data_IF_963983837979
#
_entry.id   IF_963983837979
#
_cell.length_a   1.000
_cell.length_b   1.000
_cell.length_c   1.000
_cell.angle_alpha   90.00
_cell.angle_beta   90.00
_cell.angle_gamma   90.00
#
_symmetry.space_group_name_H-M   'P 1'
#
loop_
_entity.id
_entity.type
_entity.pdbx_description
1 polymer ?
#
# COMPACT_ATOMS: atom_id res chain seq x y z
N UNK A 1 -27.72 2.28 -4.84
CA UNK A 1 -27.07 2.82 -5.98
C UNK A 1 -26.40 3.19 -4.70
N UNK A 2 -24.91 2.24 -4.85
CA UNK A 2 -23.88 2.51 -3.79
C UNK A 2 -23.08 4.07 -4.52
N UNK A 3 -23.27 5.14 -3.94
CA UNK A 3 -22.38 6.67 -4.63
C UNK A 3 -20.92 6.14 -4.16
N UNK A 4 -20.60 6.12 -5.72
CA UNK A 4 -18.41 5.85 -4.97
C UNK A 4 -17.70 6.81 -4.89
N UNK A 5 -17.55 7.46 -4.04
CA UNK A 5 -16.81 8.97 -3.87
C UNK A 5 -15.28 8.77 -3.99
N UNK A 6 -14.63 9.57 -5.46
CA UNK A 6 -13.66 9.87 -5.68
C UNK A 6 -12.73 10.01 -5.16
N UNK A 7 -12.95 10.72 -3.26
CA UNK A 7 -12.16 10.62 -2.45
C UNK A 7 -11.59 9.62 -1.47
N UNK A 8 -12.76 9.13 -1.26
CA UNK A 8 -13.13 7.90 -0.46
C UNK A 8 -12.59 6.19 -1.10
N UNK A 9 -13.16 6.33 -2.07
CA UNK A 9 -13.19 4.56 -2.55
C UNK A 9 -11.63 4.28 -4.28
N UNK A 10 -11.34 5.43 -4.63
CA UNK A 10 -10.24 5.39 -5.38
C UNK A 10 -9.47 6.66 -6.11
N UNK A 11 -8.43 7.47 -6.03
CA UNK A 11 -7.80 8.26 -6.50
C UNK A 11 -7.02 8.63 -7.59
N UNK A 12 -6.95 9.16 -8.87
CA UNK A 12 -6.04 9.54 -10.18
C UNK A 12 -4.78 9.95 -9.58
N UNK A 13 -3.92 9.14 -9.69
CA UNK A 13 -2.30 9.50 -9.68
C UNK A 13 -2.24 10.31 -10.59
N UNK A 14 -1.39 11.52 -10.84
CA UNK A 14 -0.60 11.94 -11.40
C UNK A 14 -0.28 11.75 -13.26
N UNK A 15 -0.10 10.11 -13.07
CA UNK A 15 0.22 9.45 -13.60
C UNK A 15 -1.15 8.67 -14.81
N UNK A 16 -2.16 9.10 -14.58
CA UNK A 16 -3.36 8.88 -15.19
C UNK A 16 -4.00 7.27 -14.67
N UNK A 17 -3.24 6.58 -13.03
CA UNK A 17 -3.67 5.36 -13.12
C UNK A 17 -4.66 5.78 -12.08
N UNK A 18 -5.91 5.13 -11.79
CA UNK A 18 -6.45 4.73 -10.84
C UNK A 18 -5.62 3.63 -9.35
N UNK A 19 -6.08 4.68 -8.55
CA UNK A 19 -5.01 4.22 -7.04
C UNK A 19 -6.35 4.05 -6.39
N UNK A 20 -6.91 2.49 -6.12
CA UNK A 20 -7.79 1.65 -5.03
C UNK A 20 -6.95 2.52 -3.65
N UNK A 21 -8.12 3.30 -2.92
CA UNK A 21 -8.08 3.30 -1.80
C UNK A 21 -7.81 1.88 -0.46
N UNK A 22 -7.42 2.01 0.69
CA UNK A 22 -7.80 0.69 1.95
C UNK A 22 -9.00 0.67 2.23
N UNK A 23 -10.02 1.78 2.00
CA UNK A 23 -11.13 1.76 2.80
C UNK A 23 -12.44 1.30 1.74
N UNK A 24 -12.15 1.45 0.49
CA UNK A 24 -12.44 0.60 -0.59
C UNK A 24 -12.42 -1.08 -0.84
N UNK A 25 -11.16 -1.43 -0.32
CA UNK A 25 -10.69 -2.73 -0.14
C UNK A 25 -11.89 -3.50 0.68
N UNK A 26 -11.17 -2.46 1.93
CA UNK A 26 -12.08 -2.99 3.00
C UNK A 26 -13.55 -3.42 3.07
N UNK A 27 -14.40 -2.40 2.15
CA UNK A 27 -15.85 -2.45 2.13
C UNK A 27 -15.79 -3.20 1.04
N UNK A 28 -14.99 -3.79 -0.40
CA UNK A 28 -15.06 -4.75 -0.98
C UNK A 28 -14.93 -6.31 -0.44
N UNK A 29 -14.46 -6.31 0.90
CA UNK A 29 -14.38 -7.17 1.76
C UNK A 29 -13.96 -8.92 1.38
N UNK A 30 -12.67 -8.69 0.24
CA UNK A 30 -12.17 -9.69 -0.29
C UNK A 30 -10.78 -9.50 -1.37
N UNK A 31 -9.77 -10.19 -0.81
CA UNK A 31 -8.46 -9.38 -1.68
C UNK A 31 -8.18 -10.30 -3.15
N UNK A 32 -7.91 -9.62 -4.07
CA UNK A 32 -8.47 -9.98 -5.64
C UNK A 32 -6.87 -10.34 -6.48
N UNK A 33 -5.70 -10.51 -5.34
CA UNK A 33 -4.94 -11.16 -5.60
C UNK A 33 -4.14 -10.52 -6.60
N UNK A 34 -3.93 -9.00 -7.03
CA UNK A 34 -3.43 -8.00 -8.11
C UNK A 34 -2.43 -7.75 -7.49
N UNK A 35 -2.14 -7.69 -6.10
CA UNK A 35 -1.07 -6.97 -5.96
C UNK A 35 -0.79 -5.49 -5.94
N UNK A 36 -1.83 -4.39 -5.22
CA UNK A 36 -2.27 -3.42 -4.84
C UNK A 36 -1.48 -2.50 -4.18
N UNK A 37 -0.84 -1.62 -4.22
CA UNK A 37 -0.13 -0.69 -3.24
C UNK A 37 -0.66 -0.66 -1.92
N UNK A 38 -1.94 -0.01 -1.68
CA UNK A 38 -2.86 -0.23 -0.43
C UNK A 38 -3.60 -1.71 -0.02
N UNK A 39 -2.99 -2.81 0.05
CA UNK A 39 -3.48 -4.00 0.23
C UNK A 39 -3.60 -4.07 1.82
N UNK A 40 -5.19 -4.29 2.21
CA UNK A 40 -5.22 -4.11 3.80
C UNK A 40 -5.21 -5.86 3.93
N UNK A 41 -5.02 -6.94 3.12
CA UNK A 41 -5.43 -8.37 3.17
C UNK A 41 -3.45 -9.17 3.33
N UNK A 42 -2.41 -8.25 3.32
CA UNK A 42 -1.31 -8.47 3.54
C UNK A 42 -0.98 -9.75 1.85
N UNK A 43 -2.12 -9.11 0.52
CA UNK A 43 -1.71 -10.15 -0.46
C UNK A 43 -1.64 -11.52 -0.47
N UNK A 44 -2.63 -11.40 0.48
CA UNK A 44 -3.23 -13.13 0.77
C UNK A 44 -3.50 -14.23 -0.31
N UNK A 45 -4.12 -13.39 -1.01
CA UNK A 45 -4.98 -13.78 -2.35
C UNK A 45 -3.93 -13.93 -3.77
N UNK A 46 -2.29 -13.62 -3.95
CA UNK A 46 -1.61 -13.22 -4.85
C UNK A 46 -0.76 -14.61 -4.84
N UNK A 47 -0.44 -15.23 -5.76
CA UNK A 47 0.86 -16.47 -5.72
C UNK A 47 2.15 -15.90 -5.85
N UNK A 48 2.03 -16.97 -4.98
CA UNK A 48 4.32 -16.84 -5.11
C UNK A 48 4.49 -17.56 -6.69
N UNK A 49 5.69 -16.77 -6.08
CA UNK A 49 7.08 -15.73 -5.60
C UNK A 49 6.07 -14.26 -5.41
N UNK A 50 5.29 -13.38 -6.30
CA UNK A 50 5.22 -12.47 -6.28
C UNK A 50 4.12 -11.77 -5.09
N UNK A 51 3.85 -12.62 -4.24
CA UNK A 51 3.49 -12.19 -2.38
C UNK A 51 4.29 -11.98 -2.27
N UNK A 52 5.82 -13.17 -1.97
CA UNK A 52 7.07 -12.93 -1.04
C UNK A 52 7.57 -11.48 -1.38
N UNK A 53 7.69 -11.12 -2.91
CA UNK A 53 7.79 -9.92 -3.10
C UNK A 53 7.97 -8.85 -2.91
N UNK A 54 6.08 -8.47 -2.93
CA UNK A 54 5.23 -7.70 -2.54
C UNK A 54 5.93 -7.29 -1.20
N UNK A 55 5.53 -8.33 -0.20
CA UNK A 55 5.73 -8.16 1.42
C UNK A 55 7.09 -7.61 1.31
N UNK A 56 8.07 -8.10 0.62
CA UNK A 56 9.64 -7.63 0.84
C UNK A 56 9.55 -6.19 0.69
N UNK A 57 9.28 -5.67 -0.58
CA UNK A 57 9.13 -4.33 -0.92
C UNK A 57 8.05 -3.68 -0.11
N UNK A 58 6.65 -3.68 0.59
CA UNK A 58 6.60 -3.18 1.57
C UNK A 58 6.90 -2.96 3.10
N UNK A 59 7.94 -3.87 3.32
CA UNK A 59 9.16 -4.28 4.91
C UNK A 59 10.04 -2.99 4.27
N UNK A 60 10.65 -3.09 3.29
CA UNK A 60 11.57 -1.93 2.65
C UNK A 60 11.08 -0.27 2.79
N UNK A 61 10.04 -0.51 2.16
CA UNK A 61 9.06 1.56 2.57
C UNK A 61 9.33 1.57 4.17
N UNK A 62 8.33 0.86 4.70
CA UNK A 62 8.35 1.28 6.25
C UNK A 62 9.48 0.97 7.36
N UNK A 63 10.56 0.77 6.87
CA UNK A 63 11.65 0.62 7.43
C UNK A 63 12.37 1.41 7.02
N UNK A 64 12.55 2.03 5.92
CA UNK A 64 13.17 3.91 5.32
C UNK A 64 12.21 4.81 6.14
N UNK A 65 10.99 4.73 6.56
CA UNK A 65 10.12 5.42 7.26
C UNK A 65 10.34 5.62 8.72
N UNK A 66 10.90 4.60 9.31
CA UNK A 66 11.30 4.82 10.43
C UNK A 66 12.26 6.24 10.70
N UNK A 67 12.46 7.21 10.79
CA UNK A 67 13.35 8.41 11.46
C UNK A 67 14.40 7.47 12.10
N UNK A 68 15.49 7.69 11.72
CA UNK A 68 16.10 7.16 12.92
C UNK A 68 16.56 8.37 13.88
N UNK A 69 16.60 7.94 14.68
CA UNK A 69 16.66 8.70 16.22
C UNK A 69 17.53 9.30 16.03
N UNK A 70 17.63 11.14 15.95
CA UNK A 70 19.46 11.78 15.77
C UNK A 70 20.30 11.22 16.25
N UNK A 71 21.68 10.57 15.36
CA UNK A 71 22.43 10.93 16.27
C UNK A 71 23.49 11.73 15.18
N UNK A 72 23.20 13.16 14.73
CA UNK A 72 24.26 14.02 14.71
C UNK A 72 25.16 13.87 15.62
N UNK A 73 26.04 13.16 16.51
CA UNK A 73 27.35 14.11 16.91
C UNK A 73 28.29 14.75 15.84
N UNK A 74 27.70 16.02 16.00
CA UNK A 74 28.98 17.02 16.10
C UNK A 74 30.29 16.46 16.02
N UNK A 75 30.96 16.35 15.62
CA UNK A 75 32.35 15.97 16.26
C UNK A 75 33.60 17.00 15.64
N UNK A 76 34.47 17.80 16.08
CA UNK A 76 35.32 18.86 15.67
C UNK A 76 36.03 18.65 14.33
#
# INVERSE_FOLDING_TARGET
MDDLEEEKDFYFSNHGYVVLTEEYLLNRGYCCGNGCLHCPYDYKNVPEPRRTHLLTERKKRINSTTCQPSKDPQAD
#
